data_IF_551141565078
#
_entry.id   IF_551141565078
#
_cell.length_a   1.000
_cell.length_b   1.000
_cell.length_c   1.000
_cell.angle_alpha   90.00
_cell.angle_beta   90.00
_cell.angle_gamma   90.00
#
_symmetry.space_group_name_H-M   'P 1'
#
loop_
_entity.id
_entity.type
_entity.pdbx_description
1 polymer ?
#
# COMPACT_ATOMS: atom_id res chain seq x y z
N UNK A 1 19.91 13.30 -9.84
CA UNK A 1 19.86 14.54 -9.87
C UNK A 1 19.22 15.88 -9.73
N UNK A 2 18.08 15.43 -9.89
CA UNK A 2 16.89 16.45 -10.43
C UNK A 2 15.81 16.07 -9.25
N UNK A 3 15.84 15.24 -8.54
CA UNK A 3 15.14 15.33 -7.67
C UNK A 3 15.39 16.04 -6.47
N UNK A 4 16.59 16.57 -6.08
CA UNK A 4 17.15 17.42 -4.97
C UNK A 4 16.78 18.44 -5.28
N UNK A 5 16.85 18.93 -6.15
CA UNK A 5 16.45 20.26 -6.83
C UNK A 5 15.22 20.56 -6.82
N UNK A 6 13.82 19.82 -6.89
CA UNK A 6 13.17 19.73 -7.08
C UNK A 6 12.40 20.00 -5.82
N UNK A 7 13.45 19.01 -4.58
CA UNK A 7 12.92 19.33 -3.10
C UNK A 7 12.88 20.48 -2.43
N UNK A 8 14.03 20.82 -3.01
CA UNK A 8 14.71 22.26 -2.31
C UNK A 8 13.71 23.18 -2.96
N UNK A 9 13.32 23.40 -4.46
CA UNK A 9 12.06 24.25 -4.94
C UNK A 9 10.83 24.40 -3.56
N UNK A 10 10.51 23.60 -3.74
CA UNK A 10 9.41 23.15 -2.72
C UNK A 10 8.96 22.99 -0.99
N UNK A 11 10.75 22.91 -0.19
CA UNK A 11 10.89 23.74 0.83
C UNK A 11 10.83 24.55 0.57
N UNK A 12 11.51 25.47 0.19
CA UNK A 12 12.25 27.29 0.45
C UNK A 12 10.63 27.98 0.97
N UNK A 13 9.41 27.98 0.59
CA UNK A 13 8.48 29.06 0.47
C UNK A 13 7.81 28.31 1.84
N UNK A 14 7.82 27.36 2.17
CA UNK A 14 6.92 26.72 3.49
C UNK A 14 7.04 27.20 4.49
N UNK A 15 5.92 27.97 5.17
CA UNK A 15 6.20 28.33 6.30
C UNK A 15 6.56 27.52 7.76
N UNK A 16 7.24 28.14 9.07
CA UNK A 16 7.87 27.11 9.87
C UNK A 16 6.87 26.05 10.35
N UNK A 17 5.17 26.40 10.29
CA UNK A 17 4.40 25.44 10.64
C UNK A 17 3.43 24.86 9.23
N UNK A 18 4.09 24.30 8.42
CA UNK A 18 3.11 23.82 7.18
C UNK A 18 2.05 23.04 6.92
N UNK A 19 1.73 22.18 8.37
CA UNK A 19 0.66 21.56 8.76
C UNK A 19 -0.21 22.30 9.99
N UNK A 20 -0.90 22.65 9.77
CA UNK A 20 -1.76 23.55 10.27
C UNK A 20 -3.01 22.30 11.11
N UNK A 21 -3.08 22.25 12.12
CA UNK A 21 -4.41 21.34 12.44
C UNK A 21 -5.90 21.96 11.65
N UNK A 22 -6.01 22.96 11.12
CA UNK A 22 -7.20 23.52 10.65
C UNK A 22 -6.71 23.09 9.18
N UNK A 23 -5.82 22.82 8.51
CA UNK A 23 -5.33 22.22 6.89
C UNK A 23 -5.92 21.23 6.56
N UNK A 24 -6.13 20.11 8.08
CA UNK A 24 -6.51 18.68 7.62
C UNK A 24 -7.83 18.83 6.95
N UNK A 25 -8.09 18.29 6.03
CA UNK A 25 -9.42 17.54 5.48
C UNK A 25 -10.50 17.56 6.68
N UNK A 26 -11.67 18.64 6.77
CA UNK A 26 -12.74 18.33 7.71
C UNK A 26 -12.99 16.87 7.58
N UNK A 27 -12.66 15.89 8.50
CA UNK A 27 -12.87 14.29 8.64
C UNK A 27 -12.31 13.68 8.69
N UNK A 28 -10.25 13.87 8.17
CA UNK A 28 -9.35 13.19 7.86
C UNK A 28 -9.10 13.00 9.42
N UNK A 29 -9.13 12.32 10.09
CA UNK A 29 -8.27 11.44 11.28
C UNK A 29 -7.25 10.17 10.53
N UNK A 30 -6.23 10.21 10.66
CA UNK A 30 -5.03 9.55 10.81
C UNK A 30 -5.89 8.10 10.42
N UNK A 31 -6.17 7.47 9.13
CA UNK A 31 -6.43 6.17 9.16
C UNK A 31 -5.35 5.19 9.60
N UNK A 32 -5.59 4.56 10.32
CA UNK A 32 -4.59 3.56 10.95
C UNK A 32 -4.48 2.61 9.63
N UNK A 33 -3.17 2.69 9.51
CA UNK A 33 -2.60 1.46 8.30
C UNK A 33 -3.53 0.28 8.25
N UNK A 34 -4.86 0.41 7.26
CA UNK A 34 -4.99 -0.91 7.44
C UNK A 34 -4.12 -2.41 7.21
N UNK A 35 -4.13 -3.10 7.88
CA UNK A 35 -3.45 -4.37 8.44
C UNK A 35 -4.21 -5.07 7.83
N UNK A 36 -3.41 -5.17 5.66
CA UNK A 36 -4.14 -5.93 5.39
C UNK A 36 -3.82 -7.75 5.16
N UNK A 37 -4.56 -8.07 6.21
CA UNK A 37 -4.86 -9.65 6.34
C UNK A 37 -5.18 -10.28 4.95
N UNK A 38 -5.46 -9.92 3.95
CA UNK A 38 -5.78 -10.45 2.62
C UNK A 38 -4.83 -11.11 1.84
N UNK A 39 -3.12 -10.72 2.08
CA UNK A 39 -2.39 -11.30 1.03
C UNK A 39 -1.98 -13.02 1.39
N UNK A 40 -2.06 -12.98 3.28
CA UNK A 40 -2.17 -14.37 3.73
C UNK A 40 -3.39 -15.29 3.32
N UNK A 41 -4.51 -14.52 3.43
CA UNK A 41 -5.78 -15.75 2.77
C UNK A 41 -5.68 -15.95 1.58
N UNK A 42 -5.39 -15.44 0.45
CA UNK A 42 -5.11 -15.01 -1.12
C UNK A 42 -3.67 -16.45 -1.64
N UNK A 43 -2.98 -15.82 -0.80
CA UNK A 43 -1.47 -17.02 -0.39
C UNK A 43 -1.85 -18.11 -0.41
N UNK A 44 -2.83 -18.25 0.64
CA UNK A 44 -3.27 -19.73 1.43
C UNK A 44 -4.55 -20.53 0.21
N UNK A 45 -4.98 -19.74 -0.28
CA UNK A 45 -5.79 -20.51 -1.27
C UNK A 45 -4.93 -21.09 -2.69
N UNK A 46 -4.30 -19.92 -3.14
CA UNK A 46 -3.26 -20.45 -3.66
C UNK A 46 -2.50 -21.50 -3.73
N UNK A 47 -2.02 -21.70 -2.91
CA UNK A 47 -1.21 -22.86 -2.36
C UNK A 47 -1.94 -23.79 -2.27
N UNK A 48 -3.52 -24.20 -1.64
CA UNK A 48 -4.32 -25.24 -1.82
C UNK A 48 -4.74 -25.35 -3.04
N UNK A 49 -5.14 -24.34 -4.30
CA UNK A 49 -5.88 -24.63 -5.25
C UNK A 49 -4.87 -25.05 -6.80
N UNK A 50 -3.61 -24.76 -6.43
CA UNK A 50 -2.65 -25.44 -7.55
C UNK A 50 -2.30 -26.79 -7.84
N UNK A 51 -1.99 -27.10 -6.05
CA UNK A 51 -1.39 -28.35 -6.19
C UNK A 51 -2.60 -29.51 -6.63
N UNK A 52 -4.10 -29.09 -5.97
CA UNK A 52 -5.35 -30.11 -6.47
C UNK A 52 -5.70 -29.67 -8.40
N UNK A 53 -5.21 -28.72 -8.96
CA UNK A 53 -5.19 -28.90 -10.50
C UNK A 53 -4.13 -30.05 -10.84
N UNK A 54 -2.92 -29.45 -10.48
CA UNK A 54 -1.64 -30.32 -11.47
C UNK A 54 -1.73 -32.39 -10.66
N UNK A 55 -2.04 -32.23 -9.88
CA UNK A 55 -2.81 -34.11 -9.59
C UNK A 55 -3.66 -34.14 -10.13
N UNK A 56 -4.63 -33.00 -10.46
CA UNK A 56 -6.11 -33.50 -10.98
C UNK A 56 -5.24 -33.84 -12.60
N UNK A 57 -4.76 -33.06 -13.08
CA UNK A 57 -4.38 -33.09 -14.12
C UNK A 57 -3.28 -34.14 -14.31
N UNK A 58 -2.47 -34.85 -13.76
CA UNK A 58 -1.94 -35.75 -13.93
C UNK A 58 -2.19 -36.94 -13.28
N UNK A 59 -3.30 -37.42 -12.89
CA UNK A 59 -4.36 -38.48 -12.51
C UNK A 59 -5.35 -38.66 -13.55
N UNK A 60 -5.76 -37.43 -14.59
CA UNK A 60 -6.58 -37.54 -15.64
C UNK A 60 -6.32 -36.82 -16.73
N UNK A 61 -5.24 -36.82 -17.98
CA UNK A 61 -4.37 -36.29 -18.72
C UNK A 61 -5.83 -36.13 -19.75
#
# INVERSE_FOLDING_TARGET
MESRRDEEFYSRDRPVHPALPEDRPRGAKPKAPVKHRGPWLTAALVIGVIPLIVVGIALFP
#
